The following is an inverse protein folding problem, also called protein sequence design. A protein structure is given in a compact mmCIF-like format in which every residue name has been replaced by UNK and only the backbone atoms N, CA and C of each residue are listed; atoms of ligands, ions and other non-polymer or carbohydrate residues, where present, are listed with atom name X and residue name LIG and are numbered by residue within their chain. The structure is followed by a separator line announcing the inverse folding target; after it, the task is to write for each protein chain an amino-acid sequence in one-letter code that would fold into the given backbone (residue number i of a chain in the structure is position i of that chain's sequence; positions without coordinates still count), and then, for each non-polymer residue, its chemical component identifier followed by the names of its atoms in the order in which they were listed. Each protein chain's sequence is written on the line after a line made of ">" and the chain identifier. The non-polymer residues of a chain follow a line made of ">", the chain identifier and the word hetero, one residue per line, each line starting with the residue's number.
data_IF_850806357302
#
_entry.id   IF_850806357302
#
_cell.length_a   1.000
_cell.length_b   1.000
_cell.length_c   1.000
_cell.angle_alpha   90.00
_cell.angle_beta   90.00
_cell.angle_gamma   90.00
#
_symmetry.space_group_name_H-M   'P 1'
#
loop_
_entity.id
_entity.type
_entity.pdbx_description
1 polymer ?
#
# COMPACT_ATOMS: atom_id res chain seq x y z
N UNK A 1 1.98 8.49 -12.25
CA UNK A 1 1.96 9.31 -10.98
C UNK A 1 3.24 8.53 -10.46
N UNK A 2 3.88 8.82 -9.21
CA UNK A 2 5.05 8.36 -8.28
C UNK A 2 4.20 8.34 -6.91
N UNK A 3 5.30 7.25 -6.05
CA UNK A 3 5.05 6.80 -5.15
C UNK A 3 6.17 7.63 -4.15
N UNK A 4 5.59 8.59 -3.31
CA UNK A 4 6.48 9.62 -2.58
C UNK A 4 7.15 9.13 -1.53
N UNK A 5 6.05 7.90 -0.58
CA UNK A 5 6.09 7.81 0.74
C UNK A 5 5.36 6.36 1.17
N UNK A 6 5.47 5.58 1.61
CA UNK A 6 5.10 4.46 2.04
C UNK A 6 5.49 3.93 3.74
N UNK A 7 4.32 3.89 4.39
CA UNK A 7 4.95 2.92 5.86
C UNK A 7 3.67 2.33 6.19
N UNK A 8 4.01 1.14 7.13
CA UNK A 8 2.80 0.07 7.62
C UNK A 8 2.68 0.30 9.22
N UNK A 9 1.55 -0.34 9.32
CA UNK A 9 1.14 -0.36 10.69
C UNK A 9 -0.03 -1.64 10.70
N UNK A 10 0.86 -2.55 12.25
CA UNK A 10 -0.13 -3.46 11.98
C UNK A 10 -1.31 -3.38 13.47
N UNK A 11 -2.64 -3.90 13.10
CA UNK A 11 -3.91 -3.77 13.65
C UNK A 11 -4.17 -4.27 14.87
N UNK A 12 -5.07 -4.07 16.23
CA UNK A 12 -5.34 -5.45 17.09
C UNK A 12 -5.57 -6.99 16.55
N UNK A 13 -5.67 -6.85 15.46
CA UNK A 13 -6.60 -7.99 14.90
C UNK A 13 -5.37 -8.71 13.92
N UNK A 14 -4.43 -8.40 13.77
CA UNK A 14 -3.32 -8.57 13.02
C UNK A 14 -3.01 -8.57 11.24
N UNK A 15 -4.30 -7.67 11.43
CA UNK A 15 -4.43 -6.58 10.02
C UNK A 15 -3.14 -6.01 9.57
N UNK A 16 -2.68 -5.60 8.42
CA UNK A 16 -1.58 -4.42 8.13
C UNK A 16 -2.43 -3.54 7.10
N UNK A 17 -2.60 -1.92 7.69
CA UNK A 17 -2.62 -0.74 6.84
C UNK A 17 -1.42 -0.52 6.49
N UNK A 18 -1.36 -0.02 5.18
CA UNK A 18 -0.08 0.28 4.67
C UNK A 18 -0.98 1.31 3.58
N UNK A 19 -0.01 2.55 4.08
CA UNK A 19 -0.46 4.09 4.02
C UNK A 19 0.72 4.32 2.40
N UNK A 20 0.36 5.16 1.67
CA UNK A 20 0.91 5.03 0.31
C UNK A 20 0.93 6.73 -0.05
N UNK A 21 1.77 7.74 0.03
CA UNK A 21 1.56 9.08 -0.57
C UNK A 21 1.78 9.23 -2.14
N UNK A 22 1.30 9.28 -2.81
CA UNK A 22 1.18 9.26 -4.24
C UNK A 22 0.90 11.12 -4.95
N UNK A 23 2.16 11.22 -5.29
CA UNK A 23 2.28 12.41 -6.31
C UNK A 23 1.79 12.47 -7.54
N UNK A 24 1.35 13.41 -8.47
CA UNK A 24 1.04 13.70 -9.48
C UNK A 24 1.64 15.03 -9.78
N UNK A 25 2.67 14.84 -10.66
CA UNK A 25 3.92 15.93 -11.29
C UNK A 25 2.96 16.73 -12.50
N UNK A 26 2.10 15.89 -12.90
CA UNK A 26 1.51 17.00 -14.42
C UNK A 26 0.79 17.74 -14.15
N UNK A 27 -0.05 18.88 -15.00
CA UNK A 27 -0.63 19.92 -14.84
C UNK A 27 -2.22 19.73 -15.08
N UNK A 28 -2.50 18.15 -15.05
CA UNK A 28 -4.04 17.63 -15.39
C UNK A 28 -4.01 16.37 -14.33
N UNK A 29 -5.39 16.24 -14.20
CA UNK A 29 -6.03 14.92 -13.26
C UNK A 29 -5.34 13.74 -14.00
N UNK A 30 -5.01 12.36 -13.07
CA UNK A 30 -4.14 11.20 -13.55
C UNK A 30 -5.11 10.50 -12.79
N UNK A 31 -5.13 9.26 -13.61
CA UNK A 31 -5.83 8.37 -13.09
C UNK A 31 -5.15 7.05 -13.35
N UNK A 32 -4.37 5.89 -12.04
CA UNK A 32 -4.02 4.69 -12.44
C UNK A 32 -4.35 3.95 -11.49
N UNK A 33 -3.95 2.53 -11.30
CA UNK A 33 -3.82 1.59 -10.55
C UNK A 33 -2.71 1.67 -9.10
N UNK A 34 -3.02 1.88 -8.36
CA UNK A 34 -2.14 1.32 -7.11
C UNK A 34 -2.46 -0.02 -6.38
N UNK A 35 -0.77 -0.20 -6.57
CA UNK A 35 -0.49 -2.07 -6.33
C UNK A 35 -0.12 -1.97 -4.73
N UNK A 36 -0.34 -2.56 -3.40
CA UNK A 36 0.61 -2.72 -2.54
C UNK A 36 0.74 -4.25 -2.15
N UNK A 37 1.80 -4.58 -1.42
CA UNK A 37 2.37 -5.50 -1.18
C UNK A 37 2.78 -6.00 -0.23
N UNK A 38 2.31 -7.12 0.50
CA UNK A 38 3.12 -7.54 2.46
C UNK A 38 3.64 -8.67 1.74
N UNK A 39 5.18 -9.01 1.83
CA UNK A 39 5.97 -10.42 2.44
C UNK A 39 5.94 -10.26 4.17
N UNK A 40 5.51 -12.01 3.91
CA UNK A 40 5.66 -12.01 5.64
C UNK A 40 6.79 -13.42 5.26
N UNK A 41 7.46 -13.29 6.69
CA UNK A 41 8.28 -13.73 7.20
C UNK A 41 7.56 -15.20 7.50
N UNK A 42 7.79 -15.84 6.29
CA UNK A 42 7.26 -17.27 6.35
C UNK A 42 6.76 -17.80 4.74
N UNK A 43 6.49 -16.65 3.74
CA UNK A 43 6.43 -16.89 2.71
C UNK A 43 5.26 -16.67 1.67
N UNK A 44 4.40 -16.08 2.23
CA UNK A 44 3.01 -15.86 2.15
C UNK A 44 3.31 -14.07 1.30
N UNK A 45 2.56 -14.23 0.60
CA UNK A 45 2.60 -12.41 -0.17
C UNK A 45 1.42 -11.96 -0.07
N UNK A 46 0.61 -11.28 0.25
CA UNK A 46 -0.61 -10.42 0.37
C UNK A 46 -0.25 -9.29 -0.57
N UNK A 47 -1.66 -8.83 -1.62
CA UNK A 47 -1.70 -7.79 -2.76
C UNK A 47 -2.97 -7.60 -2.56
N UNK A 48 -2.87 -6.22 -2.54
CA UNK A 48 -4.37 -5.21 -2.96
C UNK A 48 -4.05 -4.32 -3.52
N UNK A 49 -4.94 -3.93 -4.66
CA UNK A 49 -4.89 -2.98 -5.50
C UNK A 49 -6.33 -1.76 -5.70
N UNK A 50 -6.08 -0.79 -5.89
CA UNK A 50 -6.81 0.62 -5.63
C UNK A 50 -6.55 1.07 -7.21
N UNK A 51 -7.95 1.94 -7.85
CA UNK A 51 -7.68 2.43 -8.57
C UNK A 51 -7.81 3.90 -7.77
N UNK A 52 -6.97 4.62 -8.36
CA UNK A 52 -6.65 6.34 -7.77
C UNK A 52 -6.82 7.20 -8.42
N UNK A 53 -7.65 8.52 -8.45
CA UNK A 53 -7.07 9.62 -8.89
C UNK A 53 -6.23 10.66 -8.28
N UNK A 54 -5.24 11.24 -8.90
CA UNK A 54 -4.73 12.26 -8.49
C UNK A 54 -4.72 13.62 -9.43
N UNK A 55 -5.84 14.84 -9.00
CA UNK A 55 -5.52 15.54 -9.51
C UNK A 55 -3.61 16.40 -9.78
N UNK A 56 -3.80 17.29 -10.61
CA UNK A 56 -2.55 17.86 -11.38
C UNK A 56 -2.08 18.29 -9.92
N UNK A 57 -0.52 18.53 -10.19
CA UNK A 57 0.51 19.15 -9.24
C UNK A 57 -0.35 18.67 -7.82
N UNK A 58 -0.56 17.70 -7.31
CA UNK A 58 -1.09 17.53 -6.19
C UNK A 58 -0.26 15.71 -5.53
N UNK A 59 -0.97 16.00 -4.17
CA UNK A 59 -0.14 14.74 -4.02
C UNK A 59 -1.79 13.97 -3.02
N UNK A 60 -2.19 12.82 -2.60
CA UNK A 60 -2.76 11.91 -1.58
C UNK A 60 -2.35 11.04 -1.34
N UNK A 61 -2.76 10.86 0.48
CA UNK A 61 -2.41 9.42 0.43
C UNK A 61 -3.45 8.98 0.67
N UNK A 62 -2.98 7.29 0.23
CA UNK A 62 -4.11 5.92 -0.43
C UNK A 62 -3.64 4.99 1.20
N UNK A 63 -4.84 4.64 1.62
CA UNK A 63 -4.79 2.94 2.68
C UNK A 63 -4.95 2.43 1.65
N UNK A 64 -4.05 0.91 1.87
CA UNK A 64 -4.50 -0.13 1.67
C UNK A 64 -4.50 -1.40 3.13
N UNK A 65 -5.79 -2.13 3.21
CA UNK A 65 -6.32 -2.62 4.54
C UNK A 65 -5.56 -4.08 3.78
N UNK A 66 -4.90 -5.19 4.59
CA UNK A 66 -4.46 -6.20 3.97
C UNK A 66 -5.17 -7.13 5.46
N UNK A 67 -5.99 -8.01 5.26
CA UNK A 67 -6.22 -9.12 5.60
C UNK A 67 -5.25 -10.13 5.65
N UNK A 68 -4.71 -10.28 7.28
CA UNK A 68 -3.62 -11.38 7.56
C UNK A 68 -4.16 -12.14 8.23
N UNK A 69 -3.68 -13.56 7.85
CA UNK A 69 -4.15 -14.75 9.02
C UNK A 69 -3.61 -14.51 10.13
N UNK A 70 -4.68 -14.28 11.37
CA UNK A 70 -4.00 -13.80 12.76
C UNK A 70 -2.89 -15.14 12.88
N UNK A 71 -2.97 -16.13 13.19
CA UNK A 71 -1.69 -17.39 12.91
C UNK A 71 -0.42 -17.06 12.78
N UNK A 72 -0.31 -15.97 11.34
CA UNK A 72 0.54 -15.22 10.51
C UNK A 72 1.24 -14.31 10.94
N UNK A 73 0.49 -13.35 11.39
CA UNK A 73 0.19 -11.93 12.32
C UNK A 73 1.12 -12.43 14.00
N UNK A 74 0.79 -13.30 14.18
CA UNK A 74 1.89 -13.46 15.80
C UNK A 74 3.38 -14.16 15.56
N UNK A 75 3.18 -14.73 14.36
CA UNK A 75 4.44 -14.77 14.08
C UNK A 75 5.43 -14.00 12.99
N UNK A 76 5.02 -13.36 12.36
CA UNK A 76 5.57 -12.10 11.66
C UNK A 76 5.64 -10.84 13.05
N UNK A 77 7.00 -11.36 13.31
CA UNK A 77 7.86 -10.21 14.63
C UNK A 77 8.23 -9.35 12.87
N UNK A 78 8.27 -9.54 11.98
CA UNK A 78 8.58 -9.10 10.41
C UNK A 78 7.92 -8.78 9.13
N UNK A 79 7.45 -8.31 9.02
CA UNK A 79 7.22 -8.31 7.57
C UNK A 79 8.05 -7.21 6.28
N UNK A 80 7.88 -7.90 5.36
CA UNK A 80 8.20 -6.27 3.76
C UNK A 80 7.17 -6.03 3.46
N UNK A 81 7.31 -4.77 2.93
CA UNK A 81 5.92 -3.76 2.41
C UNK A 81 6.34 -3.47 1.71
N UNK A 82 5.69 -3.33 0.40
CA UNK A 82 6.60 -2.24 -0.63
C UNK A 82 4.60 -1.83 -1.68
N UNK A 83 4.86 -0.65 -2.31
CA UNK A 83 3.39 0.02 -2.92
C UNK A 83 4.09 0.70 -4.20
N UNK A 84 3.65 0.41 -5.36
CA UNK A 84 3.62 0.70 -6.80
C UNK A 84 2.83 1.50 -7.72
N UNK A 85 2.97 1.81 -8.84
CA UNK A 85 1.64 2.71 -9.63
C UNK A 85 1.97 1.67 -10.96
N UNK A 86 0.73 1.03 -11.00
CA UNK A 86 0.94 0.11 -12.34
C UNK A 86 -0.20 1.23 -13.56
N UNK A 87 0.26 1.24 -14.45
CA UNK A 87 -0.40 2.72 -15.66
C UNK A 87 -0.41 1.52 -17.13
#
# INVERSE_FOLDING_TARGET
>A
MTVDDTSAETTAFGNVVLSVAVSNTSGSSNSDTLLGQIDMTGGDTYTERRDITVDGEQSNTYELEFDIDFSESLSASEFEYSARIES
#
